data_IF_929820577136
#
_entry.id   IF_929820577136
#
_cell.length_a   1.000
_cell.length_b   1.000
_cell.length_c   1.000
_cell.angle_alpha   90.00
_cell.angle_beta   90.00
_cell.angle_gamma   90.00
#
_symmetry.space_group_name_H-M   'P 1'
#
loop_
_entity.id
_entity.type
_entity.pdbx_description
1 polymer ?
#
# COMPACT_ATOMS: atom_id res chain seq x y z
N UNK A 1 -4.90 19.70 -8.67
CA UNK A 1 -3.68 18.53 -8.56
C UNK A 1 -2.89 19.61 -9.37
N UNK A 2 -2.40 20.05 -8.63
CA UNK A 2 -1.34 20.83 -9.60
C UNK A 2 0.03 20.35 -10.05
N UNK A 3 1.46 20.16 -10.76
CA UNK A 3 1.89 19.26 -11.49
C UNK A 3 2.97 18.39 -10.58
N UNK A 4 2.48 18.26 -9.25
CA UNK A 4 3.39 17.97 -8.13
C UNK A 4 2.43 16.21 -8.14
N UNK A 5 1.61 15.55 -8.06
CA UNK A 5 0.84 14.57 -8.41
C UNK A 5 0.19 14.24 -9.14
N UNK A 6 0.69 12.95 -9.92
CA UNK A 6 -0.04 12.54 -10.56
C UNK A 6 -0.63 11.15 -10.68
N UNK A 7 -1.95 10.74 -11.85
CA UNK A 7 -2.05 9.48 -11.89
C UNK A 7 -2.48 8.84 -13.06
N UNK A 8 -2.77 7.64 -12.96
CA UNK A 8 -3.05 6.78 -14.35
C UNK A 8 -4.22 5.66 -14.11
N UNK A 9 -4.93 5.60 -15.05
CA UNK A 9 -5.85 4.66 -14.71
C UNK A 9 -5.43 3.41 -14.60
N UNK A 10 -4.66 2.67 -15.25
CA UNK A 10 -4.10 1.44 -15.03
C UNK A 10 -3.14 1.38 -13.95
N UNK A 11 -4.17 0.20 -12.69
CA UNK A 11 -4.33 0.35 -11.55
C UNK A 11 -4.16 1.60 -10.54
N UNK A 12 -5.07 2.33 -10.71
CA UNK A 12 -4.74 3.58 -10.19
C UNK A 12 -3.84 4.19 -9.77
N UNK A 13 -2.83 4.02 -10.69
CA UNK A 13 -1.31 4.10 -10.09
C UNK A 13 -0.85 5.69 -9.67
N UNK A 14 -0.29 6.10 -8.62
CA UNK A 14 0.26 6.92 -7.89
C UNK A 14 1.80 7.33 -9.58
N UNK A 15 1.50 7.74 -10.27
CA UNK A 15 2.61 7.50 -11.21
C UNK A 15 3.75 9.06 -10.57
N UNK A 16 3.33 10.14 -10.29
CA UNK A 16 4.37 11.40 -9.79
C UNK A 16 3.99 11.49 -8.41
N UNK A 17 4.97 11.76 -7.31
CA UNK A 17 4.50 12.84 -6.18
C UNK A 17 5.78 13.60 -6.12
N UNK A 18 5.76 14.86 -6.38
CA UNK A 18 7.23 15.84 -6.44
C UNK A 18 6.70 16.72 -5.58
N UNK A 19 8.20 16.88 -4.72
CA UNK A 19 8.58 17.73 -3.66
C UNK A 19 10.02 18.15 -3.72
N UNK A 20 9.97 19.70 -3.23
CA UNK A 20 10.87 20.46 -3.28
C UNK A 20 11.44 20.19 -5.15
N UNK A 21 10.39 19.89 -5.90
CA UNK A 21 11.38 19.77 -7.89
C UNK A 21 11.32 17.64 -7.90
N UNK A 22 11.71 17.26 -7.01
CA UNK A 22 12.17 16.00 -7.06
C UNK A 22 10.96 15.42 -6.67
N UNK A 23 10.49 14.23 -7.83
CA UNK A 23 9.73 13.04 -7.71
C UNK A 23 9.89 11.84 -6.86
N UNK A 24 9.46 11.54 -6.06
CA UNK A 24 9.81 10.45 -4.86
C UNK A 24 9.71 9.34 -5.47
N UNK A 25 8.45 9.32 -5.83
CA UNK A 25 8.21 7.58 -6.28
C UNK A 25 8.66 7.33 -7.48
N UNK A 26 8.59 6.26 -7.81
CA UNK A 26 9.73 5.50 -8.37
C UNK A 26 8.70 5.49 -9.84
N UNK A 27 8.70 4.94 -11.03
CA UNK A 27 7.55 4.87 -12.12
C UNK A 27 8.44 5.29 -13.34
N UNK A 28 7.28 4.92 -14.45
CA UNK A 28 7.43 5.57 -16.10
C UNK A 28 6.83 6.51 -16.47
N UNK A 29 7.38 6.94 -17.39
CA UNK A 29 6.74 8.13 -18.00
C UNK A 29 5.30 8.26 -19.09
N UNK A 30 5.12 6.88 -19.26
CA UNK A 30 3.74 6.56 -19.36
C UNK A 30 2.91 5.50 -19.42
N UNK A 31 2.02 5.15 -19.61
CA UNK A 31 0.92 4.32 -19.17
C UNK A 31 1.47 2.83 -19.74
N UNK A 32 2.14 3.16 -20.66
CA UNK A 32 1.80 1.88 -22.04
C UNK A 32 3.12 1.59 -21.38
N UNK A 33 4.22 1.80 -20.70
CA UNK A 33 4.96 1.34 -20.09
C UNK A 33 4.90 0.62 -18.86
N UNK A 34 4.30 1.10 -18.03
CA UNK A 34 4.10 0.54 -16.85
C UNK A 34 3.06 -0.89 -17.30
N UNK A 35 1.91 -0.71 -17.98
CA UNK A 35 1.80 -2.35 -18.35
C UNK A 35 3.00 -2.94 -19.20
N UNK A 36 3.89 -2.51 -19.71
CA UNK A 36 5.12 -3.76 -20.30
C UNK A 36 6.01 -3.83 -19.31
N UNK A 37 6.55 -3.13 -18.22
CA UNK A 37 7.46 -2.95 -17.47
C UNK A 37 7.43 -3.47 -15.86
N UNK A 38 6.02 -3.00 -15.47
CA UNK A 38 5.95 -2.85 -13.90
C UNK A 38 5.66 -4.05 -13.44
N UNK A 39 6.60 -4.64 -13.49
CA UNK A 39 6.87 -6.13 -12.43
C UNK A 39 6.89 -5.78 -11.30
N UNK A 40 7.40 -4.62 -10.55
CA UNK A 40 7.45 -4.03 -9.11
C UNK A 40 5.97 -3.83 -8.66
N UNK A 41 4.70 -3.22 -9.18
CA UNK A 41 3.91 -2.40 -9.25
C UNK A 41 4.23 -1.30 -8.41
N UNK A 42 5.24 -0.31 -9.53
CA UNK A 42 5.63 0.75 -8.97
C UNK A 42 4.27 1.57 -9.00
N UNK A 43 3.91 2.12 -7.47
CA UNK A 43 2.68 3.17 -7.57
C UNK A 43 1.26 2.67 -7.25
N UNK A 44 1.21 1.21 -7.94
CA UNK A 44 -0.24 0.67 -8.12
C UNK A 44 -1.14 0.60 -7.07
N UNK A 45 -2.45 0.97 -6.98
CA UNK A 45 -3.32 -0.20 -6.25
C UNK A 45 -3.19 -1.73 -6.15
N UNK A 46 -2.99 -2.50 -4.93
CA UNK A 46 -3.33 -3.66 -4.88
C UNK A 46 -4.46 -4.46 -4.38
N UNK A 47 -4.77 -5.28 -5.04
CA UNK A 47 -6.19 -6.22 -4.48
C UNK A 47 -6.10 -7.59 -5.35
N UNK A 48 -7.08 -8.03 -5.50
CA UNK A 48 -8.30 -8.17 -4.70
C UNK A 48 -7.69 -8.14 -3.33
N UNK A 49 -6.57 -9.14 -2.78
CA UNK A 49 -5.83 -9.21 -1.79
C UNK A 49 -4.19 -8.88 -1.53
N UNK A 50 -4.13 -8.04 -1.50
CA UNK A 50 -2.52 -7.68 -0.80
C UNK A 50 -1.97 -8.69 -0.04
N UNK A 51 -0.26 -8.71 -0.36
CA UNK A 51 0.57 -9.64 0.09
C UNK A 51 -0.36 -10.80 -0.36
N UNK A 52 0.33 -12.07 0.80
CA UNK A 52 0.14 -13.21 0.33
C UNK A 52 -1.14 -14.15 1.00
N UNK A 53 -1.47 -15.35 0.38
CA UNK A 53 -2.81 -15.77 0.57
C UNK A 53 -1.61 -17.55 0.48
N UNK A 54 -1.99 -18.22 1.49
CA UNK A 54 -0.88 -18.91 1.94
C UNK A 54 -1.71 -20.34 1.15
N UNK A 55 -1.22 -21.21 0.42
CA UNK A 55 -1.35 -22.57 -0.50
C UNK A 55 -2.20 -22.30 -1.59
N UNK A 56 -2.50 -20.97 -2.18
CA UNK A 56 -3.36 -20.19 -2.77
C UNK A 56 -5.06 -20.58 -3.07
N UNK A 57 -5.09 -20.47 -1.59
CA UNK A 57 -6.41 -21.30 -1.24
C UNK A 57 -7.03 -20.91 0.20
N UNK A 58 -8.57 -20.83 -0.03
CA UNK A 58 -9.00 -20.23 1.13
C UNK A 58 -10.13 -21.48 1.56
N UNK A 59 -10.42 -22.19 3.01
CA UNK A 59 -11.23 -22.94 3.43
C UNK A 59 -12.60 -21.82 3.75
N UNK A 60 -13.98 -22.88 4.27
CA UNK A 60 -14.84 -22.74 4.81
C UNK A 60 -15.50 -20.99 4.75
N UNK A 61 -15.57 -20.43 3.37
CA UNK A 61 -16.12 -19.27 2.81
C UNK A 61 -17.68 -20.02 2.54
N UNK A 62 -18.51 -19.22 2.00
CA UNK A 62 -19.98 -19.32 1.41
C UNK A 62 -20.46 -20.72 1.54
N UNK A 63 -20.52 -21.40 3.07
CA UNK A 63 -21.47 -21.96 3.86
C UNK A 63 -20.29 -23.09 3.57
N UNK A 64 -19.07 -23.17 4.07
CA UNK A 64 -18.02 -24.38 4.03
C UNK A 64 -17.19 -24.96 2.66
N UNK A 65 -17.56 -23.67 1.48
CA UNK A 65 -17.10 -23.92 0.14
C UNK A 65 -15.42 -23.68 0.62
N UNK A 66 -14.17 -24.53 -0.08
CA UNK A 66 -13.15 -23.74 -0.20
C UNK A 66 -12.66 -23.23 -1.94
N UNK A 67 -12.17 -21.98 -1.92
CA UNK A 67 -12.12 -21.20 -2.99
C UNK A 67 -10.08 -21.66 -3.25
N UNK A 68 -10.20 -22.21 -4.68
CA UNK A 68 -8.44 -21.72 -5.06
C UNK A 68 -7.94 -20.98 -5.78
N UNK A 69 -7.04 -20.10 -6.05
CA UNK A 69 -6.28 -19.16 -6.68
C UNK A 69 -5.37 -19.21 -7.05
N UNK A 70 -4.68 -18.58 -8.25
CA UNK A 70 -3.65 -18.70 -8.79
C UNK A 70 -2.31 -18.47 -8.07
N UNK A 71 -1.46 -19.46 -8.35
CA UNK A 71 -0.12 -20.03 -7.31
C UNK A 71 0.87 -19.25 -8.32
N UNK A 72 0.50 -17.72 -7.74
CA UNK A 72 2.10 -16.95 -8.94
C UNK A 72 3.23 -16.50 -8.28
N UNK A 73 3.10 -17.08 -6.68
CA UNK A 73 4.42 -16.75 -6.58
C UNK A 73 4.70 -18.40 -5.47
N UNK A 74 5.63 -19.13 -5.82
CA UNK A 74 5.99 -20.10 -5.23
C UNK A 74 4.51 -21.12 -5.17
N UNK A 75 4.02 -21.32 -3.69
CA UNK A 75 2.74 -22.10 -3.55
C UNK A 75 1.55 -21.07 -3.13
N UNK A 76 1.36 -20.04 -3.21
CA UNK A 76 1.28 -18.99 -2.53
C UNK A 76 0.53 -17.81 -3.71
N UNK A 77 -0.80 -17.32 -3.65
CA UNK A 77 -1.40 -16.37 -4.42
C UNK A 77 -0.56 -14.99 -3.61
N UNK A 78 -0.07 -14.14 -4.40
CA UNK A 78 0.68 -12.74 -4.02
C UNK A 78 -0.09 -11.69 -5.19
N UNK A 79 -0.68 -10.47 -4.23
CA UNK A 79 -1.18 -9.33 -4.76
C UNK A 79 -2.14 -9.37 -5.86
N UNK A 80 -3.13 -10.84 -5.41
CA UNK A 80 -4.37 -10.92 -5.87
C UNK A 80 -4.40 -11.71 -7.31
N UNK A 81 -3.26 -12.19 -7.53
CA UNK A 81 -3.07 -13.10 -8.78
C UNK A 81 -2.11 -12.80 -9.77
N UNK A 82 -2.14 -13.34 -11.19
CA UNK A 82 -1.47 -13.02 -11.98
C UNK A 82 -1.40 -11.89 -12.87
N UNK A 83 -3.02 -11.30 -12.79
CA UNK A 83 -2.96 -9.84 -13.74
C UNK A 83 -3.45 -9.04 -11.96
N UNK A 84 -4.50 -9.47 -11.03
CA UNK A 84 -4.75 -8.57 -10.10
C UNK A 84 -5.16 -7.54 -10.01
N UNK A 85 -5.94 -6.54 -9.51
CA UNK A 85 -5.99 -5.08 -9.69
C UNK A 85 -4.87 -3.93 -10.33
N UNK A 86 -3.56 -4.18 -10.02
CA UNK A 86 -3.10 -2.70 -10.05
C UNK A 86 -2.13 -3.08 -11.55
N UNK A 87 -2.94 -4.49 -12.30
CA UNK A 87 -2.97 -4.25 -14.05
C UNK A 87 -3.87 -4.43 -14.72
N UNK A 88 -4.93 -3.82 -13.72
CA UNK A 88 -6.10 -3.44 -14.74
C UNK A 88 -6.26 -2.29 -14.79
N UNK A 89 -6.90 -1.34 -15.78
CA UNK A 89 -7.53 -0.37 -16.35
C UNK A 89 -8.71 0.20 -15.03
N UNK A 90 -8.72 1.09 -14.48
CA UNK A 90 -9.80 1.56 -13.31
C UNK A 90 -10.69 2.38 -14.04
N UNK A 91 -11.92 2.58 -14.07
CA UNK A 91 -12.56 4.05 -14.52
C UNK A 91 -12.44 4.85 -14.06
N UNK A 92 -12.00 5.89 -14.27
CA UNK A 92 -11.34 7.17 -14.22
C UNK A 92 -10.05 7.97 -14.56
N UNK A 93 -9.68 8.87 -13.89
CA UNK A 93 -9.91 9.77 -12.46
C UNK A 93 -11.11 10.42 -12.72
N UNK A 94 -12.40 10.36 -12.45
CA UNK A 94 -13.42 11.53 -12.31
C UNK A 94 -13.23 12.19 -10.84
N UNK A 95 -13.62 13.37 -11.25
CA UNK A 95 -13.34 14.80 -10.44
C UNK A 95 -14.87 14.71 -9.42
N UNK A 96 -14.43 14.46 -8.02
CA UNK A 96 -15.32 14.39 -6.98
C UNK A 96 -15.81 15.45 -6.58
N UNK A 97 -14.76 16.42 -6.28
CA UNK A 97 -14.63 18.13 -5.47
C UNK A 97 -13.51 18.41 -4.53
N UNK A 98 -13.65 19.02 -3.72
CA UNK A 98 -12.61 19.69 -2.82
C UNK A 98 -12.91 19.51 -1.81
N UNK A 99 -11.55 18.60 -1.17
CA UNK A 99 -12.21 18.55 0.21
C UNK A 99 -11.03 19.91 1.03
N UNK A 100 -11.70 19.97 2.06
CA UNK A 100 -11.02 21.19 3.40
C UNK A 100 -10.23 20.79 3.96
N UNK A 101 -10.38 19.28 4.35
CA UNK A 101 -9.59 18.71 5.75
C UNK A 101 -9.71 16.91 5.00
N UNK A 102 -8.72 16.56 5.85
CA UNK A 102 -8.66 15.41 6.20
C UNK A 102 -8.19 14.91 7.10
N UNK A 103 -9.48 13.69 7.27
CA UNK A 103 -9.50 13.19 9.04
C UNK A 103 -8.14 12.70 9.37
N UNK A 104 -7.74 13.41 10.90
CA UNK A 104 -6.83 13.13 11.27
C UNK A 104 -5.49 13.75 10.79
N UNK A 105 -5.63 14.84 10.21
CA UNK A 105 -4.48 15.71 9.36
C UNK A 105 -5.25 17.26 9.75
N UNK A 106 -3.90 17.66 10.49
CA UNK A 106 -4.32 18.89 11.39
C UNK A 106 -4.44 20.60 10.29
N UNK A 107 -4.94 21.16 10.14
CA UNK A 107 -5.31 22.38 9.35
C UNK A 107 -6.29 22.33 8.25
N UNK A 108 -6.10 23.42 7.43
CA UNK A 108 -7.21 23.31 6.71
C UNK A 108 -6.02 23.37 5.19
N UNK A 109 -6.60 22.21 4.50
CA UNK A 109 -5.91 21.22 3.21
C UNK A 109 -6.01 23.22 2.30
N UNK A 110 -5.03 23.01 1.39
CA UNK A 110 -4.86 24.28 -0.05
C UNK A 110 -4.63 23.32 -0.88
N UNK A 111 -5.85 23.32 -1.93
CA UNK A 111 -5.91 22.50 -2.68
C UNK A 111 -7.23 21.76 -2.76
N UNK A 112 -6.63 20.47 -2.50
CA UNK A 112 -7.78 19.46 -1.91
C UNK A 112 -8.78 18.76 -3.31
N UNK A 113 -8.05 18.97 -4.27
CA UNK A 113 -8.89 18.29 -5.31
C UNK A 113 -8.99 16.69 -5.46
N UNK A 114 -10.07 16.12 -5.15
CA UNK A 114 -10.19 14.93 -4.90
C UNK A 114 -10.77 13.97 -6.40
N UNK A 115 -10.19 13.13 -6.71
CA UNK A 115 -10.66 12.52 -7.72
C UNK A 115 -10.54 10.75 -7.33
N UNK A 116 -11.68 10.08 -7.92
CA UNK A 116 -12.26 8.78 -7.51
C UNK A 116 -11.78 7.72 -8.77
N UNK A 117 -10.92 6.73 -8.83
CA UNK A 117 -10.92 5.92 -9.06
C UNK A 117 -11.81 4.21 -9.15
N UNK A 118 -12.75 3.87 -9.96
CA UNK A 118 -13.37 2.29 -9.67
C UNK A 118 -13.29 1.01 -10.57
N UNK A 119 -13.64 0.14 -9.67
CA UNK A 119 -12.85 -1.03 -10.82
C UNK A 119 -14.15 -1.83 -10.12
N UNK A 120 -14.42 -2.92 -11.44
CA UNK A 120 -15.34 -3.97 -10.89
C UNK A 120 -14.81 -5.21 -11.57
N UNK A 121 -14.62 -6.11 -10.18
CA UNK A 121 -13.99 -7.47 -10.08
C UNK A 121 -14.58 -8.29 -10.14
N UNK A 122 -15.29 -9.13 -10.77
CA UNK A 122 -16.39 -9.89 -11.32
C UNK A 122 -16.84 -11.00 -10.82
N UNK A 123 -18.05 -12.12 -10.05
CA UNK A 123 -16.97 -13.15 -9.40
C UNK A 123 -16.95 -14.25 -10.15
N UNK A 124 -15.84 -14.62 -9.56
CA UNK A 124 -14.70 -15.87 -10.06
C UNK A 124 -13.20 -15.29 -10.90
N UNK A 125 -12.74 -13.74 -10.78
CA UNK A 125 -11.84 -13.21 -10.89
C UNK A 125 -10.68 -13.72 -10.30
N UNK A 126 -9.69 -14.56 -11.01
CA UNK A 126 -8.28 -15.07 -10.43
C UNK A 126 -8.92 -15.90 -9.37
N UNK A 127 -10.00 -16.65 -9.08
CA UNK A 127 -10.42 -17.16 -8.31
C UNK A 127 -11.31 -16.62 -7.23
N UNK A 128 -11.28 -15.23 -6.79
CA UNK A 128 -11.92 -15.17 -5.86
C UNK A 128 -13.30 -14.90 -5.76
N UNK A 129 -14.66 -15.35 -4.91
CA UNK A 129 -16.09 -15.32 -5.10
C UNK A 129 -16.29 -14.29 -4.92
N UNK A 130 -17.25 -13.76 -5.50
CA UNK A 130 -18.66 -12.50 -5.44
C UNK A 130 -17.76 -10.95 -6.71
N UNK A 131 -18.60 -10.73 -7.04
CA UNK A 131 -18.52 -9.43 -7.50
C UNK A 131 -17.87 -8.35 -6.65
N UNK A 132 -16.81 -8.04 -6.64
CA UNK A 132 -16.94 -6.26 -6.04
C UNK A 132 -16.64 -5.39 -6.84
N UNK A 133 -17.03 -4.55 -6.46
CA UNK A 133 -16.96 -3.05 -6.56
C UNK A 133 -15.86 -2.13 -5.81
N UNK A 134 -14.64 -2.01 -6.29
CA UNK A 134 -13.50 -1.11 -5.53
C UNK A 134 -13.55 -0.01 -6.08
N UNK A 135 -13.23 1.00 -5.05
CA UNK A 135 -12.80 2.26 -5.42
C UNK A 135 -11.70 2.87 -4.75
N UNK A 136 -11.20 3.73 -5.07
CA UNK A 136 -9.76 4.39 -4.63
C UNK A 136 -10.31 5.88 -4.66
N UNK A 137 -10.13 6.87 -3.49
CA UNK A 137 -10.49 7.87 -3.67
C UNK A 137 -9.03 8.62 -3.16
N UNK A 138 -8.37 9.72 -4.41
CA UNK A 138 -6.89 10.57 -4.11
C UNK A 138 -7.72 11.49 -3.93
N UNK A 139 -7.23 12.28 -2.54
CA UNK A 139 -6.89 13.97 -2.12
C UNK A 139 -6.04 14.26 -2.36
N UNK A 140 -5.26 15.20 -3.15
CA UNK A 140 -4.16 15.93 -2.99
C UNK A 140 -4.31 17.42 -2.46
N UNK A 141 -3.36 17.92 -1.57
CA UNK A 141 -3.35 19.68 -1.23
C UNK A 141 -2.25 19.41 -0.43
N UNK A 142 -1.95 20.86 0.20
CA UNK A 142 -1.14 21.32 1.26
C UNK A 142 -1.53 21.58 2.33
N UNK A 143 -0.59 21.65 3.45
CA UNK A 143 -1.40 21.97 4.25
C UNK A 143 -0.17 22.80 5.50
N UNK A 144 -0.34 23.68 6.25
CA UNK A 144 1.43 24.39 6.75
C UNK A 144 1.07 23.78 8.18
N UNK A 145 2.35 22.83 8.84
CA UNK A 145 2.76 22.59 10.17
C UNK A 145 3.66 23.11 10.36
N UNK A 146 3.65 23.52 11.74
CA UNK A 146 4.98 24.02 12.37
C UNK A 146 5.78 25.12 11.17
N UNK A 147 4.93 26.04 11.10
CA UNK A 147 5.31 27.06 9.93
C UNK A 147 6.16 26.50 8.53
N UNK A 148 6.20 24.81 8.19
CA UNK A 148 6.53 24.44 7.25
C UNK A 148 5.04 24.02 6.17
N UNK A 149 5.57 24.33 4.67
CA UNK A 149 4.34 23.87 3.93
C UNK A 149 4.79 22.53 3.59
N UNK A 150 3.35 21.34 3.92
CA UNK A 150 3.58 20.08 3.65
C UNK A 150 2.50 19.52 2.52
N UNK A 151 3.09 18.63 1.63
CA UNK A 151 2.32 18.05 0.82
C UNK A 151 1.64 17.40 1.48
N UNK A 152 0.08 16.65 0.82
CA UNK A 152 -0.45 15.88 1.45
C UNK A 152 -0.99 15.29 0.32
N UNK A 153 -1.04 13.69 0.18
CA UNK A 153 -1.96 12.74 -0.21
C UNK A 153 -2.60 11.81 0.43
N UNK A 154 -4.00 12.03 0.31
CA UNK A 154 -4.81 10.96 1.16
C UNK A 154 -5.54 9.97 0.07
N UNK A 155 -5.26 8.64 0.32
CA UNK A 155 -5.95 7.63 -0.19
C UNK A 155 -6.79 6.92 0.58
N UNK A 156 -8.59 6.80 0.04
CA UNK A 156 -8.98 6.44 0.33
C UNK A 156 -9.66 4.86 0.06
N UNK A 157 -9.88 3.90 0.30
CA UNK A 157 -9.89 2.87 -0.21
C UNK A 157 -11.35 2.15 -0.13
N UNK A 158 -12.27 1.75 -0.71
CA UNK A 158 -13.85 1.40 -0.85
C UNK A 158 -13.34 0.16 -1.49
N UNK A 159 -14.96 -0.69 -0.68
CA UNK A 159 -14.75 -2.18 -1.45
C UNK A 159 -15.99 -2.70 -1.10
N UNK A 160 -17.30 -2.83 -2.04
CA UNK A 160 -18.40 -3.79 -1.30
C UNK A 160 -18.61 -5.17 -2.71
N UNK A 161 -19.34 -6.23 -1.79
CA UNK A 161 -19.58 -7.18 -2.25
C UNK A 161 -20.73 -6.88 -2.92
N UNK A 162 -21.15 -6.98 -4.29
CA UNK A 162 -22.45 -6.36 -5.50
C UNK A 162 -23.12 -7.94 -5.77
N UNK A 163 -22.06 -8.74 -5.59
CA UNK A 163 -22.93 -9.98 -6.32
C UNK A 163 -22.34 -11.21 -6.32
N UNK A 164 -22.66 -12.15 -6.73
CA UNK A 164 -22.12 -13.45 -7.17
C UNK A 164 -21.72 -14.15 -5.71
N UNK A 165 -21.55 -13.88 -4.42
CA UNK A 165 -21.42 -14.73 -3.26
C UNK A 165 -22.15 -13.85 -2.20
N UNK A 166 -22.18 -14.68 -1.20
CA UNK A 166 -22.68 -13.59 0.39
C UNK A 166 -21.24 -13.50 0.91
N UNK A 167 -20.04 -14.26 0.79
CA UNK A 167 -18.13 -13.84 1.22
C UNK A 167 -17.42 -13.79 0.51
N UNK A 168 -16.89 -12.43 0.44
CA UNK A 168 -15.36 -12.87 -0.42
C UNK A 168 -14.46 -12.18 0.70
N UNK A 169 -12.92 -12.27 -0.33
CA UNK A 169 -11.68 -11.90 0.63
C UNK A 169 -11.43 -9.99 0.02
N UNK A 170 -10.85 -9.43 0.71
CA UNK A 170 -10.64 -8.20 0.76
C UNK A 170 -9.30 -7.32 1.12
N UNK A 171 -8.00 -7.04 1.25
CA UNK A 171 -7.00 -6.51 1.00
C UNK A 171 -6.40 -5.25 0.53
N UNK A 172 -6.55 -4.17 0.68
CA UNK A 172 -6.00 -3.24 -0.28
C UNK A 172 -5.20 -2.08 0.03
N UNK A 173 -3.85 -2.05 -0.54
CA UNK A 173 -2.87 -1.24 -0.57
C UNK A 173 -2.60 -0.81 -1.66
N UNK A 174 -1.44 0.26 -1.23
CA UNK A 174 -0.93 1.00 -2.38
C UNK A 174 0.64 0.67 -2.11
N UNK A 175 1.00 0.37 -3.83
CA UNK A 175 2.67 -0.38 -3.54
C UNK A 175 3.08 1.11 -4.47
N UNK A 176 3.61 2.29 -3.92
CA UNK A 176 4.66 3.18 -4.13
C UNK A 176 6.19 2.49 -3.57
N UNK A 177 6.72 2.84 -4.70
CA UNK A 177 8.55 2.86 -4.03
C UNK A 177 8.87 4.37 -3.80
N UNK A 178 8.96 4.91 -2.52
CA UNK A 178 9.90 5.70 -2.53
C UNK A 178 11.36 5.98 -2.54
N UNK A 179 11.76 7.53 -3.11
CA UNK A 179 12.96 7.88 -3.09
C UNK A 179 13.29 9.03 -3.07
N UNK A 180 13.76 9.03 -1.68
CA UNK A 180 14.12 10.46 -1.07
C UNK A 180 15.92 11.28 -1.57
N UNK A 181 16.21 10.53 -1.99
CA UNK A 181 17.61 10.39 -2.29
C UNK A 181 17.89 11.81 -3.39
N UNK A 182 17.17 11.54 -4.65
CA UNK A 182 17.11 11.74 -6.19
C UNK A 182 18.64 11.22 -6.70
N UNK A 183 19.20 10.41 -5.76
CA UNK A 183 19.80 9.29 -6.42
C UNK A 183 19.67 8.40 -7.25
N UNK A 184 20.32 7.38 -7.55
CA UNK A 184 19.65 5.86 -8.00
C UNK A 184 19.16 4.83 -7.02
N UNK A 185 19.67 5.01 -5.71
CA UNK A 185 19.61 4.14 -4.34
C UNK A 185 18.97 4.63 -3.60
N UNK A 186 17.87 4.18 -2.57
CA UNK A 186 17.70 4.56 -1.30
C UNK A 186 18.97 5.09 -0.10
N UNK A 187 20.38 4.40 -0.47
CA UNK A 187 21.26 4.55 0.43
C UNK A 187 21.26 6.21 1.20
N UNK A 188 21.47 6.13 2.17
CA UNK A 188 22.17 7.40 3.79
C UNK A 188 20.15 8.28 3.85
N UNK A 189 18.69 7.48 3.66
CA UNK A 189 17.85 7.89 3.70
C UNK A 189 17.81 7.13 5.78
N UNK A 190 17.68 7.83 6.23
CA UNK A 190 17.37 7.81 7.49
C UNK A 190 15.54 7.45 7.61
N UNK A 191 15.40 6.63 8.33
CA UNK A 191 14.21 5.89 8.49
C UNK A 191 13.96 5.38 10.05
N UNK A 192 12.80 5.89 10.68
CA UNK A 192 12.22 5.21 11.78
C UNK A 192 10.74 4.76 11.92
N UNK A 193 10.79 3.38 12.41
CA UNK A 193 8.95 3.24 12.15
C UNK A 193 8.55 3.00 13.53
N UNK A 194 7.15 2.95 13.51
CA UNK A 194 6.26 3.37 14.79
C UNK A 194 6.26 2.15 15.75
N UNK A 195 6.87 0.82 15.41
CA UNK A 195 6.55 -0.20 15.97
C UNK A 195 8.22 -1.42 15.71
N UNK A 196 8.38 -2.03 16.89
CA UNK A 196 9.59 -3.20 16.72
C UNK A 196 8.73 -4.47 16.72
N UNK A 197 7.19 -4.42 16.54
CA UNK A 197 6.53 -5.63 16.23
C UNK A 197 6.37 -6.15 15.40
N UNK A 198 6.30 -7.54 14.08
CA UNK A 198 6.16 -7.76 13.36
C UNK A 198 5.64 -9.14 13.16
N UNK A 199 5.72 -9.74 11.99
CA UNK A 199 5.13 -11.35 11.95
C UNK A 199 6.27 -11.76 11.18
N UNK A 200 6.61 -12.99 11.81
CA UNK A 200 7.57 -13.61 11.18
C UNK A 200 7.24 -14.81 10.59
N UNK A 201 8.48 -14.55 9.56
CA UNK A 201 7.56 -15.14 7.78
C UNK A 201 8.39 -16.71 7.75
N UNK A 202 8.12 -17.75 6.89
CA UNK A 202 8.70 -18.75 6.46
C UNK A 202 9.36 -18.48 5.27
N UNK A 203 10.01 -19.69 4.72
CA UNK A 203 10.82 -18.86 3.00
C UNK A 203 9.78 -18.69 2.51
N UNK A 204 8.76 -19.11 2.30
CA UNK A 204 7.37 -18.82 1.07
C UNK A 204 6.86 -17.51 1.68
N UNK A 205 7.13 -16.69 2.91
CA UNK A 205 6.75 -15.57 3.08
C UNK A 205 5.28 -15.48 3.58
N UNK A 206 5.05 -16.45 4.15
CA UNK A 206 3.65 -16.83 5.13
C UNK A 206 4.10 -16.58 6.56
N UNK A 207 3.21 -15.97 7.49
CA UNK A 207 3.53 -15.88 8.61
C UNK A 207 3.14 -17.47 9.69
N UNK A 208 4.64 -17.41 10.48
CA UNK A 208 4.05 -18.60 11.13
C UNK A 208 3.82 -18.17 12.49
N UNK A 209 3.67 -17.78 13.01
CA UNK A 209 3.20 -17.01 14.52
C UNK A 209 2.68 -15.69 14.38
N UNK A 210 1.83 -15.38 15.50
CA UNK A 210 1.32 -13.65 16.02
C UNK A 210 2.90 -12.95 16.09
N UNK A 211 2.50 -11.59 16.11
CA UNK A 211 3.60 -10.61 16.15
C UNK A 211 4.33 -10.72 17.33
N UNK A 212 6.03 -10.83 16.91
CA UNK A 212 7.43 -11.04 17.61
C UNK A 212 8.00 -9.51 17.41
N UNK A 213 8.82 -9.37 18.51
CA UNK A 213 9.74 -8.43 18.83
C UNK A 213 10.99 -8.73 17.28
N UNK A 214 10.78 -7.79 16.22
CA UNK A 214 12.14 -7.48 15.23
C UNK A 214 13.15 -7.03 15.89
N UNK A 215 14.19 -8.41 15.94
CA UNK A 215 15.68 -8.12 17.06
C UNK A 215 16.99 -7.56 16.05
N UNK A 216 16.76 -7.54 14.55
CA UNK A 216 17.71 -7.16 13.64
C UNK A 216 18.27 -6.04 13.67
N UNK A 217 17.09 -4.78 13.87
CA UNK A 217 17.78 -3.52 13.69
C UNK A 217 16.55 -2.72 14.69
N UNK A 218 16.80 -1.83 15.79
CA UNK A 218 16.41 -0.97 16.55
C UNK A 218 15.27 0.20 15.42
N UNK A 219 14.00 -0.82 15.04
CA UNK A 219 13.33 -0.05 14.44
C UNK A 219 12.42 1.22 14.84
N UNK A 220 12.31 1.09 15.99
CA UNK A 220 11.69 2.52 16.74
C UNK A 220 12.56 3.69 16.86
N UNK A 221 14.25 3.70 16.47
CA UNK A 221 14.49 4.65 16.81
C UNK A 221 15.15 4.74 15.55
N UNK A 222 15.53 6.05 14.85
CA UNK A 222 16.64 6.54 13.40
C UNK A 222 17.45 5.57 13.27
N UNK A 223 17.12 5.15 12.12
CA UNK A 223 18.32 4.38 11.46
C UNK A 223 18.77 4.58 9.50
N UNK A 224 19.77 4.00 9.22
CA UNK A 224 20.22 5.27 7.55
C UNK A 224 20.23 3.28 7.23
N UNK A 225 19.26 3.72 5.74
CA UNK A 225 19.20 2.49 5.00
C UNK A 225 20.87 2.59 3.98
N UNK A 226 21.76 1.74 4.22
CA UNK A 226 22.87 1.70 3.42
C UNK A 226 22.78 0.92 2.09
N UNK A 227 23.52 0.77 1.70
CA UNK A 227 23.86 -0.08 0.07
C UNK A 227 23.39 -0.79 0.22
N UNK A 228 23.19 -2.25 0.92
CA UNK A 228 22.39 -3.43 1.13
C UNK A 228 21.97 -3.17 1.78
N UNK A 229 22.72 -3.01 3.72
CA UNK A 229 21.52 -3.59 4.49
C UNK A 229 21.07 -2.30 5.31
N UNK A 230 20.60 -2.40 6.41
CA UNK A 230 19.09 -3.29 6.70
C UNK A 230 18.38 -3.54 5.54
N UNK A 231 18.38 -5.12 5.33
CA UNK A 231 17.16 -5.24 4.23
C UNK A 231 16.30 -5.69 5.26
N UNK A 232 15.08 -5.20 4.72
CA UNK A 232 13.55 -5.31 4.91
C UNK A 232 12.18 -5.79 3.62
N UNK A 233 11.64 -6.87 4.07
CA UNK A 233 10.43 -7.67 3.91
C UNK A 233 9.59 -8.02 4.72
N UNK A 234 9.33 -7.35 5.51
CA UNK A 234 8.49 -7.73 6.39
C UNK A 234 7.35 -6.90 6.88
N UNK A 235 6.33 -7.66 7.72
CA UNK A 235 4.68 -7.38 8.08
C UNK A 235 4.97 -6.80 9.30
N UNK A 236 4.83 -5.44 9.57
CA UNK A 236 5.15 -4.72 11.12
C UNK A 236 3.76 -4.33 11.41
N UNK A 237 3.36 -4.73 12.62
CA UNK A 237 2.20 -5.06 13.31
C UNK A 237 2.11 -3.36 14.44
N UNK A 238 1.13 -2.38 13.93
CA UNK A 238 0.71 -1.41 14.84
C UNK A 238 1.00 -1.48 16.27
N UNK A 239 -0.20 -2.23 16.54
CA UNK A 239 -0.21 -2.30 18.04
C UNK A 239 -0.67 -3.73 18.26
N UNK A 240 0.34 -4.50 18.70
CA UNK A 240 0.75 -5.80 19.02
C UNK A 240 -0.21 -6.12 20.10
N UNK A 241 -0.84 -5.31 21.34
CA UNK A 241 -1.72 -5.58 22.13
C UNK A 241 -2.85 -5.79 21.66
N UNK A 242 -3.55 -5.27 21.14
CA UNK A 242 -4.94 -4.93 20.14
C UNK A 242 -5.66 -6.33 19.89
N UNK A 243 -6.74 -6.93 19.94
CA UNK A 243 -6.98 -8.37 19.70
C UNK A 243 -7.06 -8.10 17.88
N UNK A 244 -6.60 -8.99 17.48
CA UNK A 244 -6.53 -8.46 15.85
C UNK A 244 -8.57 -8.99 15.25
N UNK A 245 -8.82 -9.78 16.04
CA UNK A 245 -10.41 -9.71 15.58
C UNK A 245 -11.14 -8.54 15.91
N UNK A 246 -10.51 -7.61 16.67
CA UNK A 246 -11.45 -6.50 17.05
C UNK A 246 -10.96 -5.51 16.06
N UNK A 247 -10.08 -5.54 14.76
CA UNK A 247 -9.98 -4.76 13.93
C UNK A 247 -11.05 -4.56 12.73
N UNK A 248 -11.82 -3.74 12.29
CA UNK A 248 -13.35 -3.29 11.63
C UNK A 248 -13.14 -3.79 10.45
N UNK A 249 -13.94 -4.35 9.66
CA UNK A 249 -13.28 -4.45 7.91
C UNK A 249 -13.41 -3.02 7.13
N UNK A 250 -14.34 -1.92 7.86
CA UNK A 250 -13.86 -0.43 7.27
C UNK A 250 -13.30 -0.23 8.71
N UNK A 251 -11.93 0.59 8.32
CA UNK A 251 -10.88 1.28 9.44
C UNK A 251 -10.66 2.68 9.24
N UNK A 252 -11.78 3.36 8.89
CA UNK A 252 -11.41 4.77 8.00
C UNK A 252 -11.96 5.74 8.74
N UNK A 253 -12.56 5.08 9.91
CA UNK A 253 -13.55 5.56 11.18
C UNK A 253 -12.27 6.13 12.31
N UNK A 254 -11.19 4.54 12.33
CA UNK A 254 -9.99 4.75 13.54
C UNK A 254 -9.17 5.89 13.34
N UNK A 255 -8.42 6.19 14.43
CA UNK A 255 -7.03 7.23 14.06
C UNK A 255 -6.39 6.87 13.17
N UNK A 256 -5.80 8.29 12.40
CA UNK A 256 -4.47 7.86 11.40
C UNK A 256 -3.46 7.77 12.31
N UNK A 257 -2.88 6.49 12.41
CA UNK A 257 -1.38 6.22 13.18
C UNK A 257 -0.48 6.82 12.25
N UNK A 258 0.83 7.11 12.80
CA UNK A 258 2.58 7.22 11.96
C UNK A 258 2.81 6.25 12.00
N UNK A 259 3.15 5.16 11.20
CA UNK A 259 3.61 4.01 10.75
C UNK A 259 5.38 4.36 10.65
N UNK A 260 5.72 5.37 9.48
CA UNK A 260 7.33 5.15 8.91
C UNK A 260 6.93 7.20 8.90
N UNK A 261 8.53 7.30 10.05
CA UNK A 261 9.39 8.51 9.43
C UNK A 261 10.31 8.20 8.18
N UNK A 262 10.55 9.03 7.22
CA UNK A 262 11.71 8.84 6.66
C UNK A 262 12.46 9.90 6.15
N UNK A 263 13.57 10.41 6.46
CA UNK A 263 13.84 11.67 6.05
C UNK A 263 15.70 11.70 4.76
N UNK A 264 16.48 12.03 3.81
CA UNK A 264 17.18 12.01 3.32
C UNK A 264 18.45 13.46 3.64
N UNK A 265 19.05 13.10 4.09
CA UNK A 265 20.06 14.89 4.79
C UNK A 265 20.52 15.63 3.53
N UNK A 266 20.57 14.64 2.91
CA UNK A 266 21.25 15.79 1.55
C UNK A 266 20.30 16.06 0.63
N UNK A 267 18.99 15.43 -0.01
CA UNK A 267 18.26 16.14 -0.24
C UNK A 267 17.04 17.04 -0.02
N UNK A 268 16.92 17.03 1.52
CA UNK A 268 16.40 17.64 2.78
C UNK A 268 15.00 17.27 2.77
N UNK A 269 15.03 16.33 2.04
CA UNK A 269 13.20 15.41 1.87
C UNK A 269 12.93 14.60 2.74
N UNK A 270 11.72 15.34 3.60
CA UNK A 270 11.13 14.23 4.86
C UNK A 270 9.54 13.57 3.96
N UNK A 271 9.35 12.07 4.41
CA UNK A 271 8.25 11.86 4.03
C UNK A 271 7.88 11.29 5.41
N UNK A 272 6.41 11.65 5.95
CA UNK A 272 5.78 10.58 6.69
C UNK A 272 4.58 9.62 5.89
N UNK A 273 4.62 8.16 6.22
CA UNK A 273 3.04 7.41 5.81
C UNK A 273 2.72 7.19 7.28
N UNK A 274 1.28 7.76 7.07
CA UNK A 274 0.08 7.42 7.92
C UNK A 274 -1.23 6.69 7.56
N UNK A 275 -0.88 5.80 8.71
CA UNK A 275 -2.79 4.84 7.97
C UNK A 275 -3.61 4.65 9.67
N UNK A 276 -4.94 4.36 8.64
CA UNK A 276 -5.85 3.03 9.72
C UNK A 276 -5.53 1.83 9.75
N UNK A 277 -4.97 1.33 9.13
CA UNK A 277 -4.43 -0.15 9.08
C UNK A 277 -3.88 -0.52 10.48
N UNK A 278 -3.63 -2.08 10.56
CA UNK A 278 -3.65 -2.55 11.98
C UNK A 278 -1.89 -3.20 11.61
N UNK A 279 -1.54 -3.17 9.97
CA UNK A 279 -0.25 -3.09 9.85
C UNK A 279 0.47 -2.97 8.72
N UNK A 280 1.82 -2.58 8.30
CA UNK A 280 2.27 -2.35 7.05
C UNK A 280 3.34 -3.48 6.70
N UNK A 281 3.77 -3.55 5.78
CA UNK A 281 4.91 -4.24 4.93
C UNK A 281 5.63 -2.73 4.84
N UNK A 282 6.89 -3.45 5.32
CA UNK A 282 8.10 -2.07 4.75
C UNK A 282 9.35 -3.42 4.14
N UNK A 283 9.37 -2.51 2.94
CA UNK A 283 9.98 -3.78 1.75
C UNK A 283 11.18 -2.58 1.53
N UNK A 284 12.62 -2.85 1.47
CA UNK A 284 13.81 -1.99 1.11
C UNK A 284 14.14 -2.11 -0.87
N UNK A 285 13.57 -2.85 -1.10
CA UNK A 285 13.32 -2.87 -2.76
C UNK A 285 14.42 -3.62 -3.55
N UNK A 286 15.35 -4.76 -2.43
CA UNK A 286 16.05 -5.73 -2.91
C UNK A 286 15.80 -6.41 -4.55
N UNK A 287 14.68 -6.83 -5.06
CA UNK A 287 13.95 -7.77 -5.68
C UNK A 287 13.82 -6.48 -7.18
N UNK A 288 14.05 -5.47 -6.94
CA UNK A 288 13.78 -4.24 -8.28
C UNK A 288 15.00 -4.86 -9.40
N UNK A 289 14.12 -5.09 -10.44
CA UNK A 289 15.15 -4.99 -11.66
C UNK A 289 14.49 -4.53 -13.12
N UNK A 290 14.72 -3.28 -13.01
CA UNK A 290 13.50 -2.71 -14.62
C UNK A 290 14.83 -1.75 -15.43
N UNK A 291 15.26 -2.76 -16.70
CA UNK A 291 15.48 -1.64 -17.58
C UNK A 291 15.27 -0.42 -17.35
N UNK A 292 16.93 -0.04 -18.10
CA UNK A 292 16.47 1.81 -18.53
C UNK A 292 15.59 1.52 -19.77
N UNK A 293 13.61 2.17 -19.45
CA UNK A 293 13.04 2.07 -20.78
C UNK A 293 12.43 3.61 -20.99
N UNK A 294 11.87 3.73 -22.72
CA UNK A 294 11.15 5.34 -22.73
C UNK A 294 12.17 6.09 -21.95
N UNK A 295 13.33 6.90 -21.86
CA UNK A 295 13.92 8.09 -21.35
C UNK A 295 13.92 7.93 -19.56
N UNK A 296 13.29 6.65 -18.93
CA UNK A 296 13.40 6.25 -17.55
C UNK A 296 14.72 5.49 -17.49
N UNK A 297 16.05 5.91 -16.43
CA UNK A 297 17.12 5.30 -16.19
C UNK A 297 16.23 3.57 -15.47
N UNK A 298 17.89 2.75 -15.64
CA UNK A 298 17.55 1.92 -14.92
C UNK A 298 16.87 1.69 -13.57
N UNK A 299 16.22 0.54 -12.95
CA UNK A 299 16.16 0.54 -11.58
C UNK A 299 16.48 -0.43 -10.82
N UNK A 300 17.85 -1.10 -10.21
CA UNK A 300 18.08 -2.22 -9.55
C UNK A 300 17.31 -1.85 -8.60
N UNK A 301 18.25 -3.24 -7.84
CA UNK A 301 17.74 -3.23 -5.86
C UNK A 301 18.17 -2.05 -5.38
N UNK A 302 17.20 -1.79 -4.12
CA UNK A 302 17.29 -0.52 -3.45
C UNK A 302 17.19 0.50 -4.60
N UNK A 303 16.35 0.51 -5.69
CA UNK A 303 16.02 1.79 -6.02
C UNK A 303 15.20 2.72 -5.60
N UNK A 304 14.03 1.98 -4.50
CA UNK A 304 13.40 2.64 -3.85
C UNK A 304 12.59 1.68 -2.68
N UNK A 305 12.22 1.95 -1.65
CA UNK A 305 11.07 1.42 -0.62
C UNK A 305 9.76 1.31 -0.46
N UNK A 306 9.50 0.34 0.23
CA UNK A 306 7.93 0.54 -0.14
C UNK A 306 7.25 0.59 1.24
N UNK A 307 5.97 1.63 1.48
CA UNK A 307 5.55 1.16 3.04
C UNK A 307 4.11 1.12 2.46
N UNK A 308 3.32 -0.51 3.03
CA UNK A 308 2.11 -0.87 2.45
C UNK A 308 1.58 -1.26 3.64
N UNK A 309 0.44 0.12 4.06
CA UNK A 309 -0.28 -0.33 4.97
C UNK A 309 -1.49 -1.01 4.55
N UNK A 310 -1.77 -2.01 5.73
CA UNK A 310 -2.85 -3.66 4.98
C UNK A 310 -3.45 -4.48 5.89
N UNK A 311 -4.08 -5.24 6.21
CA UNK A 311 -4.65 -6.00 7.04
C UNK A 311 -2.89 -7.23 7.35
N UNK A 312 -3.32 -7.69 8.17
CA UNK A 312 -2.20 -8.79 8.50
C UNK A 312 -2.17 -9.81 7.40
N UNK A 313 -0.87 -10.34 6.53
CA UNK A 313 -0.65 -11.09 5.90
C UNK A 313 -1.42 -12.56 6.04
N UNK A 314 -1.90 -12.77 4.63
CA UNK A 314 -2.46 -14.30 5.21
C UNK A 314 -3.85 -14.32 6.41
N UNK A 315 -4.30 -13.68 6.80
CA UNK A 315 -4.58 -13.03 7.48
C UNK A 315 -6.37 -13.90 7.68
N UNK A 316 -6.78 -14.27 5.87
CA UNK A 316 -7.67 -14.93 6.28
C UNK A 316 -8.26 -16.34 6.45
N UNK A 317 -6.59 -17.02 6.51
CA UNK A 317 -6.70 -18.07 6.67
C UNK A 317 -6.02 -18.69 8.55
N UNK A 318 -6.03 -17.50 9.02
CA UNK A 318 -6.13 -17.80 10.58
C UNK A 318 -6.78 -17.73 11.45
N UNK A 319 -7.66 -18.32 12.11
CA UNK A 319 -8.80 -17.59 12.80
C UNK A 319 -9.12 -16.28 13.43
N UNK A 320 -8.17 -16.30 14.12
CA UNK A 320 -7.88 -15.14 14.90
C UNK A 320 -7.81 -13.79 14.03
N UNK A 321 -7.44 -13.82 12.84
CA UNK A 321 -7.11 -12.47 12.24
C UNK A 321 -8.18 -13.08 10.87
N UNK A 322 -9.00 -13.60 11.10
CA UNK A 322 -9.72 -13.76 9.66
C UNK A 322 -10.71 -12.75 9.53
N UNK A 323 -11.32 -12.06 10.52
CA UNK A 323 -12.17 -11.24 10.49
C UNK A 323 -11.95 -9.77 9.38
N UNK A 324 -10.58 -9.64 9.55
CA UNK A 324 -9.94 -8.30 8.67
C UNK A 324 -10.36 -8.68 7.55
N UNK A 325 -10.18 -9.84 6.61
CA UNK A 325 -10.33 -9.65 5.53
C UNK A 325 -11.55 -10.02 5.06
N UNK A 326 -12.39 -10.98 5.56
CA UNK A 326 -13.38 -11.43 5.02
C UNK A 326 -14.90 -9.97 5.33
N UNK A 327 -15.20 -9.94 3.92
CA UNK A 327 -15.91 -9.10 3.41
C UNK A 327 -17.41 -9.70 3.13
N UNK A 328 -18.48 -9.72 3.90
CA UNK A 328 -19.96 -10.10 3.37
C UNK A 328 -20.53 -8.95 2.93
N UNK A 329 -21.53 -9.37 2.50
CA UNK A 329 -22.51 -8.99 1.67
C UNK A 329 -23.48 -7.71 2.83
N UNK A 330 -23.58 -6.76 1.89
CA UNK A 330 -23.94 -5.04 3.05
C UNK A 330 -22.66 -4.85 3.79
N UNK A 331 -21.64 -4.93 3.81
CA UNK A 331 -20.99 -4.94 4.51
C UNK A 331 -19.78 -3.98 3.80
N UNK A 332 -19.17 -2.99 4.25
CA UNK A 332 -18.07 -2.16 3.20
C UNK A 332 -16.74 -2.30 3.94
N UNK A 333 -15.84 -2.55 2.59
CA UNK A 333 -14.64 -2.91 3.38
C UNK A 333 -14.14 -1.19 3.17
N UNK A 334 -12.82 -0.45 3.87
CA UNK A 334 -12.69 0.68 4.02
C UNK A 334 -10.88 0.88 4.75
N UNK A 335 -10.49 1.87 4.14
CA UNK A 335 -9.00 1.86 4.51
C UNK A 335 -8.23 3.32 3.81
N UNK A 336 -7.58 4.13 4.87
CA UNK A 336 -7.23 5.66 5.06
C UNK A 336 -5.64 5.39 4.95
N UNK A 337 -5.04 5.50 4.11
CA UNK A 337 -3.38 5.55 3.96
C UNK A 337 -2.70 7.89 3.62
N UNK A 338 -2.02 7.92 4.25
CA UNK A 338 -1.98 9.40 3.83
C UNK A 338 -0.55 9.71 4.03
N UNK A 339 0.02 9.98 2.95
CA UNK A 339 1.56 10.62 2.69
C UNK A 339 1.56 11.96 2.86
N UNK A 340 2.79 12.24 3.90
CA UNK A 340 2.72 13.53 4.04
C UNK A 340 4.37 13.86 3.76
N UNK A 341 4.66 14.57 2.56
CA UNK A 341 5.89 14.92 2.28
C UNK A 341 6.45 16.68 2.25
N UNK A 342 7.84 16.73 2.81
CA UNK A 342 8.13 18.58 2.85
C UNK A 342 9.22 18.46 2.35
N UNK A 343 10.47 19.46 1.97
CA UNK A 343 11.74 20.30 1.81
C UNK A 343 11.96 20.98 3.14
N UNK A 344 12.88 20.69 3.83
CA UNK A 344 13.36 21.47 4.70
C UNK A 344 14.60 22.74 3.94
#
# INVERSE_FOLDING_TARGET
MADEISFLPLGAIIQSFKVGGLNIVQGFPSQELYAEHNSPHFGATIGRVANRISGAKVESLNGGKTYSFVANNGPNTLHGGNVGWGKRVWKGPTPVGVRKNIPGIEGELKGGETVEFSLTSEDGDEGFPGEVLAKVFYTAGKVTENGKEVTVLSQEYEAELVGGAEETIINMTNHSYFNLSGKPTIEGTVVQLSTDSYLPLDDTGIPTTGPTVYSKVATTTPFTLGAQEPDFDDCFVVDPSASPSSVPIDTRGLPLTKLVSAHHPESKIHLEVLSTEPAFQFYTGKWIDVPAVGGAPARGSRSGFCVEPSRFVNAINVDDWRSQQLLKKGEKFGARIVYKAWKE
#
